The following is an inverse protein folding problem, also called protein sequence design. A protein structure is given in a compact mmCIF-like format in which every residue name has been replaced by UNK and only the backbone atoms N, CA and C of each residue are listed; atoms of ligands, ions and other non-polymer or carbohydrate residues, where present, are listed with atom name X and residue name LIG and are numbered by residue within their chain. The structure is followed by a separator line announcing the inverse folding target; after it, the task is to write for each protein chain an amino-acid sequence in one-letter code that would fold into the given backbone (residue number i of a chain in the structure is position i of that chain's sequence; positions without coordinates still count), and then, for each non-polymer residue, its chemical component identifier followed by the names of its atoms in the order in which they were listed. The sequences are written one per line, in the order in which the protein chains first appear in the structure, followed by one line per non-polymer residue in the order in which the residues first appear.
data_IF_707635932522
#
_entry.id   IF_707635932522
#
_cell.length_a   1.000
_cell.length_b   1.000
_cell.length_c   1.000
_cell.angle_alpha   90.00
_cell.angle_beta   90.00
_cell.angle_gamma   90.00
#
_symmetry.space_group_name_H-M   'P 1'
#
loop_
_entity.id
_entity.type
_entity.pdbx_description
1 polymer ?
#
# COMPACT_ATOMS: atom_id res chain seq x y z
N UNK A 1 0.25 -16.34 -2.53
CA UNK A 1 0.04 -14.80 -2.03
C UNK A 1 1.00 -14.27 -0.85
N UNK A 2 1.32 -14.99 0.36
CA UNK A 2 2.39 -14.53 1.24
C UNK A 2 3.49 -14.94 0.46
N UNK A 3 4.15 -16.09 -0.11
CA UNK A 3 5.51 -16.45 -0.65
C UNK A 3 6.04 -15.03 -1.54
N UNK A 4 5.37 -14.65 -2.08
CA UNK A 4 5.23 -13.49 -3.41
C UNK A 4 5.47 -11.83 -2.59
N UNK A 5 5.05 -12.03 -1.44
CA UNK A 5 4.84 -10.42 -0.74
C UNK A 5 6.70 -11.13 0.23
N UNK A 6 6.62 -12.08 0.50
CA UNK A 6 8.14 -12.61 1.40
C UNK A 6 9.40 -12.43 0.09
N UNK A 7 9.01 -12.65 -0.99
CA UNK A 7 10.21 -12.32 -1.96
C UNK A 7 10.60 -11.08 -2.55
N UNK A 8 9.29 -10.23 -1.97
CA UNK A 8 9.61 -8.93 -2.75
C UNK A 8 9.77 -7.96 -1.32
N UNK A 9 9.88 -8.16 -0.26
CA UNK A 9 10.05 -7.85 1.36
C UNK A 9 11.82 -6.82 0.78
N UNK A 10 12.69 -7.90 0.52
CA UNK A 10 14.24 -7.09 0.21
C UNK A 10 14.26 -6.23 -0.55
N UNK A 11 13.48 -6.31 -1.51
CA UNK A 11 13.59 -4.78 -2.51
C UNK A 11 12.26 -3.47 -2.57
N UNK A 12 11.21 -4.41 -1.21
CA UNK A 12 10.20 -2.92 -1.07
C UNK A 12 10.71 -1.93 -0.46
N UNK A 13 10.08 -0.63 -0.78
CA UNK A 13 9.93 0.77 -0.11
C UNK A 13 10.25 0.33 1.41
N UNK A 14 11.17 1.16 2.02
CA UNK A 14 11.38 1.09 3.54
C UNK A 14 10.99 2.23 3.96
N UNK A 15 11.18 2.07 5.22
CA UNK A 15 11.10 3.87 6.10
C UNK A 15 11.79 4.40 6.05
N UNK A 16 12.55 5.53 6.06
CA UNK A 16 13.59 6.76 5.57
C UNK A 16 13.41 7.79 6.48
N UNK A 17 12.07 7.88 7.72
CA UNK A 17 12.54 8.35 8.97
C UNK A 17 11.33 9.86 8.57
N UNK A 18 11.44 10.00 7.29
CA UNK A 18 10.31 11.31 6.97
C UNK A 18 9.09 10.90 5.54
N UNK A 19 8.38 11.49 6.22
CA UNK A 19 7.12 11.05 4.92
C UNK A 19 7.30 11.90 3.78
N UNK A 20 7.15 11.29 2.46
CA UNK A 20 7.15 11.76 1.28
C UNK A 20 6.80 13.08 1.03
N UNK A 21 6.35 13.87 0.10
CA UNK A 21 5.23 14.91 -0.36
C UNK A 21 4.09 14.19 -0.38
N UNK A 22 3.67 13.18 -1.19
CA UNK A 22 2.52 12.37 -0.97
C UNK A 22 1.82 12.26 0.13
N UNK A 23 2.62 11.54 0.74
CA UNK A 23 2.55 10.86 2.25
C UNK A 23 1.93 12.00 3.69
N UNK A 24 2.83 13.25 3.17
CA UNK A 24 2.27 14.62 3.73
C UNK A 24 1.38 15.28 3.57
N UNK A 25 0.88 14.93 2.11
CA UNK A 25 -0.35 15.38 1.67
C UNK A 25 -1.88 14.46 1.87
N UNK A 26 -1.51 13.50 2.28
CA UNK A 26 -2.24 12.15 2.18
C UNK A 26 -2.53 12.50 3.82
N UNK A 27 -1.59 12.30 5.11
CA UNK A 27 -1.52 13.32 6.35
C UNK A 27 -2.51 14.24 6.50
N UNK A 28 -2.18 15.17 6.05
CA UNK A 28 -2.99 17.02 5.78
C UNK A 28 -4.49 16.35 5.69
N UNK A 29 -4.65 15.53 4.63
CA UNK A 29 -6.06 15.48 4.22
C UNK A 29 -6.90 14.23 5.45
N UNK A 30 -6.21 13.47 5.69
CA UNK A 30 -7.30 12.91 6.72
C UNK A 30 -6.74 13.14 7.79
N UNK A 31 -6.19 14.44 8.30
CA UNK A 31 -6.93 15.33 9.41
C UNK A 31 -7.43 16.43 8.95
N UNK A 32 -8.07 17.11 8.07
CA UNK A 32 -8.83 17.62 7.42
C UNK A 32 -10.17 17.09 7.63
N UNK A 33 -9.97 15.86 7.13
CA UNK A 33 -11.19 14.58 7.43
C UNK A 33 -11.57 14.36 8.75
N UNK A 34 -11.10 14.78 10.11
CA UNK A 34 -10.95 15.00 11.18
C UNK A 34 -10.76 13.74 11.99
N UNK A 35 -9.65 12.78 11.68
CA UNK A 35 -9.00 12.02 12.19
C UNK A 35 -7.66 12.47 12.42
N UNK A 36 -6.96 12.26 13.97
CA UNK A 36 -5.72 12.65 14.70
C UNK A 36 -5.12 11.29 14.89
N UNK A 37 -4.28 10.97 15.18
CA UNK A 37 -3.31 10.05 15.35
C UNK A 37 -2.43 10.04 17.01
N UNK A 38 -2.50 11.69 17.25
CA UNK A 38 -1.90 11.97 18.64
C UNK A 38 -2.21 11.29 19.73
N UNK A 39 -1.49 10.35 20.41
CA UNK A 39 -2.07 9.81 22.22
C UNK A 39 -3.15 8.89 21.49
N UNK A 40 -3.42 8.22 20.61
CA UNK A 40 -4.15 7.12 19.50
C UNK A 40 -3.77 5.70 20.08
N UNK A 41 -4.81 4.91 19.87
CA UNK A 41 -4.25 3.62 19.19
C UNK A 41 -4.62 3.33 17.71
N UNK A 42 -3.73 2.74 17.34
CA UNK A 42 -3.80 2.81 16.16
C UNK A 42 -3.41 0.91 15.35
N UNK A 43 -4.10 0.70 14.54
CA UNK A 43 -3.88 -0.83 13.93
C UNK A 43 -3.60 -0.64 12.61
N UNK A 44 -2.71 -1.06 11.78
CA UNK A 44 -2.29 -0.81 10.60
C UNK A 44 -2.57 -2.12 9.68
N UNK A 45 -3.92 -2.32 8.98
CA UNK A 45 -3.74 -3.30 8.16
C UNK A 45 -3.28 -3.86 6.62
N UNK A 46 -2.73 -4.66 6.82
CA UNK A 46 -1.04 -5.11 5.43
C UNK A 46 -0.44 -3.90 5.22
N UNK A 47 0.27 -3.66 7.31
CA UNK A 47 1.26 -2.61 6.47
C UNK A 47 2.60 -2.78 6.04
N UNK A 48 2.68 -3.95 5.50
CA UNK A 48 4.04 -4.16 4.36
C UNK A 48 5.49 -4.08 5.58
N UNK A 49 5.99 -2.86 4.62
CA UNK A 49 7.65 -3.13 5.36
C UNK A 49 7.57 -1.55 6.49
N UNK A 50 6.12 -1.51 6.40
CA UNK A 50 5.75 -0.11 7.71
C UNK A 50 6.15 0.73 7.49
N UNK A 51 5.67 1.28 6.34
CA UNK A 51 6.60 2.56 5.99
C UNK A 51 4.97 3.60 6.04
N UNK A 52 4.27 3.34 6.16
CA UNK A 52 3.32 4.40 7.46
C UNK A 52 3.31 3.92 8.47
N UNK A 53 3.12 2.89 9.03
CA UNK A 53 2.99 2.47 10.37
C UNK A 53 3.98 3.11 11.38
N UNK A 54 5.44 3.32 10.63
CA UNK A 54 6.40 3.69 11.43
C UNK A 54 6.14 5.08 10.99
N UNK A 55 5.81 5.92 10.60
CA UNK A 55 5.89 7.06 10.61
C UNK A 55 4.59 7.40 11.50
N UNK A 56 3.00 7.12 11.67
CA UNK A 56 2.42 7.26 12.79
C UNK A 56 3.07 6.81 13.82
N UNK A 57 3.64 5.71 14.06
CA UNK A 57 4.30 5.33 15.56
C UNK A 57 5.00 6.48 15.76
N UNK A 58 5.31 7.48 15.63
CA UNK A 58 5.93 8.73 16.03
C UNK A 58 5.04 9.57 16.36
N UNK A 59 3.94 9.33 16.12
CA UNK A 59 2.86 10.31 16.73
C UNK A 59 1.27 9.62 17.64
N UNK A 60 1.53 8.61 17.44
CA UNK A 60 0.69 7.67 18.54
C UNK A 60 0.77 7.28 19.26
N UNK A 61 -0.10 6.86 20.31
CA UNK A 61 -0.02 6.19 21.51
C UNK A 61 0.76 4.93 21.49
N UNK A 62 -0.14 4.18 20.50
CA UNK A 62 0.63 2.89 20.28
C UNK A 62 -0.12 2.31 19.01
N UNK A 63 0.72 1.55 18.22
CA UNK A 63 0.28 1.12 16.76
C UNK A 63 0.44 -0.82 16.78
N UNK A 64 -0.42 -1.05 16.47
CA UNK A 64 -0.18 -2.70 15.82
C UNK A 64 -0.28 -2.80 14.38
N UNK A 65 0.65 -3.01 13.79
CA UNK A 65 1.12 -3.27 12.09
C UNK A 65 0.43 -5.21 11.91
N UNK A 66 -0.34 -5.06 10.80
CA UNK A 66 -0.37 -6.62 10.76
C UNK A 66 -0.03 -6.69 8.63
N UNK A 67 0.91 -7.84 8.94
CA UNK A 67 1.08 -8.34 7.64
C UNK A 67 1.15 -9.74 7.31
N UNK A 68 0.68 -10.54 6.04
CA UNK A 68 0.48 -12.07 5.92
C UNK A 68 2.01 -12.07 5.69
N UNK A 69 2.69 -11.54 5.32
CA UNK A 69 4.11 -11.30 5.13
C UNK A 69 4.96 -11.27 6.64
N UNK A 70 5.89 -12.41 6.71
CA UNK A 70 6.94 -12.38 8.12
C UNK A 70 8.02 -11.76 7.65
N UNK A 71 8.43 -11.59 6.16
CA UNK A 71 9.80 -11.19 5.71
C UNK A 71 9.21 -9.30 5.75
N UNK A 72 8.29 -9.24 5.46
CA UNK A 72 7.91 -7.62 5.25
C UNK A 72 8.10 -7.18 6.85
N UNK A 73 7.67 -7.65 7.56
CA UNK A 73 7.19 -7.30 9.15
C UNK A 73 8.97 -7.28 9.67
N UNK A 74 9.46 -8.62 8.96
CA UNK A 74 11.08 -8.26 9.61
C UNK A 74 11.71 -6.91 9.15
N UNK A 75 11.42 -6.39 8.25
CA UNK A 75 11.59 -5.30 7.85
C UNK A 75 11.52 -3.72 8.01
N UNK A 76 10.07 -3.89 8.67
CA UNK A 76 9.31 -2.84 9.35
C UNK A 76 10.13 -3.11 11.02
N UNK A 77 10.70 -4.07 11.43
CA UNK A 77 11.10 -3.84 12.88
C UNK A 77 12.39 -3.77 12.66
N UNK A 78 13.24 -4.03 11.84
CA UNK A 78 14.96 -3.44 11.22
C UNK A 78 14.53 -1.88 11.49
N UNK A 79 13.67 -1.25 10.57
CA UNK A 79 13.50 0.17 10.50
C UNK A 79 13.01 0.61 11.92
N UNK A 80 12.60 -0.19 12.48
CA UNK A 80 11.76 0.45 14.08
C UNK A 80 13.27 0.49 15.15
N UNK A 81 13.56 -0.79 14.93
CA UNK A 81 14.76 -0.41 15.82
C UNK A 81 15.82 0.51 15.40
N UNK A 82 16.27 0.47 14.07
CA UNK A 82 17.14 1.72 13.36
C UNK A 82 16.52 3.45 14.10
N UNK A 83 15.46 3.31 14.30
CA UNK A 83 14.47 4.62 14.42
C UNK A 83 14.31 5.02 15.56
N UNK A 84 14.51 3.73 16.52
CA UNK A 84 14.29 4.13 17.99
C UNK A 84 12.62 4.05 18.35
N UNK A 85 11.70 3.50 17.72
CA UNK A 85 10.29 3.09 17.61
C UNK A 85 10.11 1.85 18.29
N UNK A 86 9.76 2.35 19.77
CA UNK A 86 9.14 0.74 20.47
C UNK A 86 7.81 0.43 20.78
N UNK A 87 6.65 1.73 20.37
CA UNK A 87 5.69 1.64 20.57
C UNK A 87 4.54 0.88 19.60
N UNK A 88 5.43 -0.31 19.09
CA UNK A 88 4.99 -0.85 17.84
C UNK A 88 4.51 -2.18 18.01
N UNK A 89 4.13 -2.81 17.82
CA UNK A 89 3.60 -4.24 18.09
C UNK A 89 3.60 -4.88 16.30
N UNK A 90 4.45 -5.51 16.10
CA UNK A 90 4.00 -6.39 14.78
C UNK A 90 3.14 -8.15 14.94
N UNK A 91 2.43 -8.05 14.14
CA UNK A 91 1.54 -9.40 14.16
C UNK A 91 1.40 -10.05 12.83
N UNK A 92 2.24 -11.06 12.29
CA UNK A 92 2.02 -12.06 11.50
C UNK A 92 0.72 -12.73 11.24
N UNK A 93 -0.19 -12.50 10.51
CA UNK A 93 -1.75 -12.65 10.09
C UNK A 93 -1.95 -11.95 8.61
N UNK A 94 -3.23 -13.04 7.91
CA UNK A 94 -4.11 -12.40 7.50
C UNK A 94 -4.95 -11.54 7.74
N UNK A 95 -6.00 -10.77 7.29
CA UNK A 95 -6.69 -9.84 7.69
C UNK A 95 -7.94 -11.00 8.18
N UNK A 96 -8.02 -11.56 8.24
CA UNK A 96 -9.76 -12.40 8.27
C UNK A 96 -9.35 -13.06 9.38
N UNK A 97 -8.18 -13.58 9.74
CA UNK A 97 -7.34 -14.61 10.84
C UNK A 97 -7.27 -13.49 12.23
N UNK A 98 -7.11 -12.42 11.71
CA UNK A 98 -7.02 -11.04 12.81
C UNK A 98 -8.25 -10.95 13.57
N UNK A 99 -8.08 -11.26 14.61
CA UNK A 99 -8.89 -11.15 15.67
C UNK A 99 -8.92 -10.05 16.80
N UNK A 100 -8.19 -9.21 17.20
CA UNK A 100 -8.37 -8.50 18.42
C UNK A 100 -9.43 -8.43 19.43
N UNK A 101 -9.00 -9.00 20.76
CA UNK A 101 -10.24 -8.33 21.72
C UNK A 101 -10.55 -6.96 22.30
N UNK A 102 -10.30 -6.08 20.88
CA UNK A 102 -10.03 -4.64 21.02
C UNK A 102 -10.41 -3.58 19.97
N UNK A 103 -10.99 -3.05 20.16
CA UNK A 103 -11.36 -1.90 19.34
C UNK A 103 -10.56 -0.44 19.27
N UNK A 104 -9.56 -0.40 18.32
CA UNK A 104 -8.65 0.71 18.26
C UNK A 104 -9.08 1.85 18.12
N UNK A 105 -8.92 3.08 18.70
CA UNK A 105 -9.19 4.60 18.56
C UNK A 105 -9.29 5.09 16.29
N UNK A 106 -7.98 4.26 16.08
CA UNK A 106 -8.38 4.68 14.37
C UNK A 106 -7.65 3.28 13.86
N UNK A 107 -8.56 2.47 12.91
CA UNK A 107 -8.34 1.25 12.36
C UNK A 107 -7.71 2.35 10.60
N UNK A 108 -6.44 1.71 10.63
CA UNK A 108 -5.88 2.54 9.13
C UNK A 108 -5.78 1.29 7.88
N UNK A 109 -5.70 1.78 6.84
CA UNK A 109 -5.04 0.42 5.73
C UNK A 109 -4.61 1.51 4.39
N UNK A 110 -3.36 1.29 3.81
CA UNK A 110 -3.63 2.10 2.47
C UNK A 110 -2.48 0.87 1.48
N UNK A 111 -3.16 0.91 0.49
CA UNK A 111 -2.34 0.41 -0.75
C UNK A 111 -2.65 -1.58 -0.66
N UNK A 112 -3.27 -2.11 0.25
CA UNK A 112 -3.59 -3.15 1.09
C UNK A 112 -4.31 -3.98 0.36
N UNK A 113 -3.97 -4.92 -0.31
CA UNK A 113 -5.04 -6.13 -1.05
C UNK A 113 -5.70 -7.21 0.06
N UNK A 114 -5.48 -6.54 1.10
CA UNK A 114 -5.95 -7.22 2.45
C UNK A 114 -7.37 -6.75 2.79
N UNK A 115 -8.44 -6.06 2.38
CA UNK A 115 -9.51 -5.89 2.39
C UNK A 115 -10.39 -5.73 1.05
N UNK A 116 -11.10 -6.56 0.80
CA UNK A 116 -11.04 -6.99 -0.18
C UNK A 116 -12.55 -7.89 -0.56
N UNK A 117 -13.43 -7.79 0.27
CA UNK A 117 -14.94 -7.80 0.19
C UNK A 117 -16.07 -7.32 1.24
N UNK A 118 -16.97 -7.71 1.26
CA UNK A 118 -17.75 -7.02 2.09
C UNK A 118 -18.05 -7.57 3.37
N UNK A 119 -17.11 -8.53 3.73
CA UNK A 119 -17.08 -9.46 5.15
C UNK A 119 -16.08 -8.53 5.54
N UNK A 120 -14.58 -8.48 4.83
CA UNK A 120 -13.59 -7.78 5.06
C UNK A 120 -14.03 -6.04 5.47
N UNK A 121 -14.84 -5.90 4.56
CA UNK A 121 -15.51 -4.40 5.36
C UNK A 121 -16.40 -4.01 6.62
N UNK A 122 -17.09 -5.04 6.93
CA UNK A 122 -17.49 -5.09 8.06
C UNK A 122 -16.53 -5.23 9.03
N UNK A 123 -16.06 -6.11 9.08
CA UNK A 123 -14.41 -6.49 9.99
C UNK A 123 -13.34 -5.16 10.17
N UNK A 124 -13.44 -4.12 9.15
CA UNK A 124 -12.58 -3.14 9.50
C UNK A 124 -13.61 -2.14 9.68
N UNK A 125 -14.72 -2.18 9.86
CA UNK A 125 -15.74 -1.07 10.00
C UNK A 125 -15.68 -1.20 11.59
N UNK A 126 -15.68 -2.47 12.33
CA UNK A 126 -16.13 -3.27 13.51
C UNK A 126 -14.42 -2.76 14.19
N UNK A 127 -13.22 -2.59 13.48
CA UNK A 127 -11.89 -2.54 14.08
C UNK A 127 -11.39 -1.35 14.98
N UNK A 128 -12.05 -0.29 14.44
CA UNK A 128 -11.87 1.33 14.94
C UNK A 128 -12.88 1.90 15.37
N UNK A 129 -12.99 2.78 16.16
CA UNK A 129 -13.82 4.21 15.93
C UNK A 129 -13.44 5.14 14.97
N UNK A 130 -12.68 5.06 14.06
CA UNK A 130 -12.27 6.01 13.30
C UNK A 130 -11.69 4.87 11.92
N UNK A 131 -11.73 5.31 11.15
CA UNK A 131 -11.54 4.35 9.84
C UNK A 131 -10.51 5.35 8.61
N UNK A 132 -10.05 5.04 8.03
CA UNK A 132 -8.90 5.38 7.15
C UNK A 132 -8.64 4.61 6.05
N UNK A 133 -9.13 4.05 4.93
CA UNK A 133 -8.55 3.61 4.10
C UNK A 133 -8.10 4.00 2.65
N UNK A 134 -7.40 3.55 1.72
CA UNK A 134 -6.56 3.89 0.79
C UNK A 134 -6.52 2.92 -0.60
N UNK A 135 -7.36 3.15 -1.41
CA UNK A 135 -6.91 2.18 -2.57
C UNK A 135 -6.68 3.11 -3.85
N UNK A 136 -6.43 2.12 -5.11
CA UNK A 136 -6.46 2.61 -6.47
C UNK A 136 -8.15 3.28 -7.13
N UNK A 137 -7.88 4.20 -7.32
CA UNK A 137 -9.23 4.80 -7.94
C UNK A 137 -9.06 4.65 -9.08
N UNK A 138 -7.98 4.46 -10.07
CA UNK A 138 -7.58 3.97 -11.55
C UNK A 138 -6.78 2.96 -11.73
N UNK A 139 -6.91 2.05 -12.19
CA UNK A 139 -5.25 1.50 -12.92
C UNK A 139 -4.07 2.79 -12.64
N UNK A 140 -2.90 2.05 -12.28
CA UNK A 140 -1.95 2.61 -11.93
C UNK A 140 -0.96 2.83 -13.45
N UNK A 141 -0.74 3.86 -13.99
CA UNK A 141 -0.13 4.35 -15.10
C UNK A 141 1.66 3.75 -14.86
N UNK A 142 2.58 3.54 -16.02
CA UNK A 142 3.88 3.19 -15.42
C UNK A 142 4.60 3.01 -17.40
N UNK A 143 4.86 4.19 -17.62
CA UNK A 143 5.69 3.87 -19.01
C UNK A 143 6.40 2.77 -19.11
N UNK A 144 6.88 1.76 -18.14
CA UNK A 144 7.69 1.12 -18.25
C UNK A 144 6.72 -0.25 -18.86
N UNK A 145 5.51 -0.41 -17.74
CA UNK A 145 4.73 -1.56 -18.04
C UNK A 145 3.91 -1.44 -19.24
N UNK A 146 3.64 -0.56 -19.46
CA UNK A 146 2.76 -0.30 -20.38
C UNK A 146 3.61 -0.62 -22.00
N UNK A 147 4.43 -1.06 -21.92
CA UNK A 147 5.22 -1.68 -23.16
C UNK A 147 5.07 -3.06 -23.33
N UNK A 148 4.49 -3.29 -22.01
CA UNK A 148 4.13 -5.13 -22.21
C UNK A 148 2.56 -5.48 -22.31
N UNK A 149 2.27 -4.51 -21.91
CA UNK A 149 0.26 -5.03 -22.28
C UNK A 149 0.05 -4.98 -23.44
N UNK A 150 -0.22 -5.50 -24.12
CA UNK A 150 -0.84 -5.50 -25.78
C UNK A 150 -2.18 -5.55 -25.52
N UNK A 151 -2.48 -4.10 -26.47
CA UNK A 151 -3.89 -3.92 -26.57
C UNK A 151 -4.41 -3.57 -25.45
N UNK A 152 -6.04 -3.96 -25.06
CA UNK A 152 -7.15 -3.40 -24.29
C UNK A 152 -6.97 -4.69 -22.63
N UNK A 153 -6.42 -5.48 -23.01
CA UNK A 153 -5.64 -6.58 -21.67
C UNK A 153 -4.94 -6.24 -20.43
N UNK A 154 -5.42 -4.57 -20.04
CA UNK A 154 -5.09 -4.52 -18.61
C UNK A 154 -5.66 -5.88 -17.68
N UNK A 155 -5.06 -6.48 -17.01
CA UNK A 155 -6.09 -7.09 -16.09
C UNK A 155 -7.39 -6.50 -14.87
N UNK A 156 -8.14 -7.32 -15.13
CA UNK A 156 -9.45 -6.70 -14.40
C UNK A 156 -8.85 -5.99 -13.32
N UNK A 157 -9.01 -4.40 -13.42
CA UNK A 157 -9.02 -4.03 -12.56
C UNK A 157 -9.73 -3.60 -11.28
N UNK A 158 -9.71 -4.17 -9.62
CA UNK A 158 -10.99 -4.29 -9.09
C UNK A 158 -11.06 -2.42 -8.41
N UNK A 159 -12.28 -2.20 -8.45
CA UNK A 159 -12.56 -0.52 -8.08
C UNK A 159 -12.90 -1.00 -6.79
N UNK A 160 -11.97 -1.80 -5.77
CA UNK A 160 -12.28 -1.59 -4.11
C UNK A 160 -12.34 -0.31 -3.62
N UNK A 161 -11.91 0.22 -3.94
CA UNK A 161 -12.20 1.54 -3.14
C UNK A 161 -13.76 2.69 -3.51
N UNK A 162 -13.90 2.54 -4.83
CA UNK A 162 -15.23 2.67 -5.11
C UNK A 162 -16.47 1.38 -4.61
N UNK A 163 -15.88 0.45 -4.50
CA UNK A 163 -16.90 -0.96 -4.20
C UNK A 163 -17.14 -0.39 -2.45
N UNK A 164 -16.10 0.07 -1.65
CA UNK A 164 -15.79 -0.09 -0.32
C UNK A 164 -16.90 1.32 -0.11
N UNK A 165 -16.90 2.58 -1.01
CA UNK A 165 -17.68 3.43 -1.14
C UNK A 165 -19.40 3.15 -1.19
N UNK A 166 -19.64 2.46 -1.67
CA UNK A 166 -21.10 1.82 -2.16
C UNK A 166 -21.69 1.51 -1.46
N UNK A 167 -20.67 0.71 -1.00
CA UNK A 167 -20.86 0.06 0.49
C UNK A 167 -21.27 0.74 1.47
N UNK A 168 -20.26 1.88 2.16
CA UNK A 168 -20.77 2.66 3.20
C UNK A 168 -21.94 3.60 3.02
N UNK A 169 -22.15 4.02 1.54
CA UNK A 169 -23.37 4.60 0.91
C UNK A 169 -24.84 3.78 1.29
N UNK A 170 -24.71 2.74 0.72
CA UNK A 170 -25.56 1.38 1.32
C UNK A 170 -25.97 1.20 2.46
N UNK A 171 -25.20 1.22 3.27
CA UNK A 171 -25.11 0.94 4.65
C UNK A 171 -25.65 2.17 5.93
N UNK A 172 -25.74 3.64 4.94
CA UNK A 172 -26.05 4.93 5.77
C UNK A 172 -24.82 5.05 6.32
N UNK A 173 -23.49 4.70 6.49
CA UNK A 173 -21.96 5.39 6.83
C UNK A 173 -21.73 6.28 6.67
N UNK A 174 -21.96 7.60 7.36
CA UNK A 174 -21.31 8.96 6.96
C UNK A 174 -19.96 8.53 6.63
N UNK A 175 -19.13 9.32 5.76
CA UNK A 175 -17.67 9.04 5.36
C UNK A 175 -17.44 10.68 4.35
N UNK A 176 -16.24 11.11 4.30
CA UNK A 176 -15.69 12.11 3.60
C UNK A 176 -14.82 11.16 2.51
N UNK A 177 -14.68 11.33 1.59
CA UNK A 177 -14.01 11.15 0.09
C UNK A 177 -13.41 12.13 -0.24
N UNK A 178 -11.78 11.68 -0.87
CA UNK A 178 -11.24 12.44 -1.86
C UNK A 178 -10.41 11.77 -2.91
N UNK A 179 -9.85 12.15 -4.19
CA UNK A 179 -9.05 11.44 -5.31
C UNK A 179 -7.58 12.09 -4.58
N UNK A 180 -6.51 11.20 -4.41
CA UNK A 180 -5.06 11.74 -4.51
C UNK A 180 -4.60 11.40 -6.02
N UNK A 181 -3.95 12.41 -6.36
CA UNK A 181 -3.14 12.12 -7.28
C UNK A 181 -1.49 12.05 -7.31
N UNK A 182 -0.89 11.19 -7.72
CA UNK A 182 0.61 11.29 -7.75
C UNK A 182 1.21 11.12 -9.05
N UNK A 183 2.14 12.28 -9.01
CA UNK A 183 3.12 11.55 -10.51
C UNK A 183 4.35 11.53 -10.05
N UNK A 184 5.57 10.29 -10.64
CA UNK A 184 6.58 10.49 -10.44
C UNK A 184 7.72 9.86 -11.07
N UNK A 185 8.62 10.16 -11.27
CA UNK A 185 9.75 9.46 -11.76
C UNK A 185 10.67 8.34 -11.18
N UNK A 186 10.83 7.32 -11.25
CA UNK A 186 11.75 6.68 -10.62
C UNK A 186 12.70 5.90 -11.90
N UNK A 187 14.17 6.30 -11.32
CA UNK A 187 15.68 5.78 -12.48
C UNK A 187 16.16 4.46 -11.46
N UNK A 188 16.30 3.35 -12.22
CA UNK A 188 16.54 2.15 -11.84
C UNK A 188 17.47 1.54 -13.03
N UNK A 189 18.46 0.88 -12.25
CA UNK A 189 19.50 -0.12 -13.51
C UNK A 189 19.10 -0.71 -14.36
N UNK A 190 19.17 -1.15 -15.25
CA UNK A 190 18.61 -2.44 -16.46
C UNK A 190 18.38 -3.54 -15.68
N UNK A 191 19.13 -4.04 -14.31
CA UNK A 191 18.46 -4.91 -13.76
C UNK A 191 17.27 -4.76 -12.92
N UNK A 192 17.17 -3.88 -11.88
CA UNK A 192 16.37 -3.43 -10.81
C UNK A 192 15.04 -3.15 -11.50
N UNK A 193 14.98 -2.62 -12.34
CA UNK A 193 13.72 -2.37 -13.47
C UNK A 193 13.35 -4.15 -14.06
N UNK A 194 14.41 -4.57 -14.64
CA UNK A 194 14.00 -6.01 -15.03
C UNK A 194 13.28 -6.65 -14.05
N UNK A 195 13.72 -6.94 -13.17
CA UNK A 195 13.04 -7.96 -11.79
C UNK A 195 12.07 -6.65 -11.32
N UNK A 196 11.65 -5.40 -11.16
CA UNK A 196 10.68 -4.91 -11.00
C UNK A 196 9.58 -4.74 -11.75
N UNK A 197 9.94 -4.92 -13.31
CA UNK A 197 8.78 -5.19 -14.39
C UNK A 197 8.03 -6.79 -14.29
N UNK A 198 9.18 -7.67 -13.94
CA UNK A 198 8.58 -9.07 -13.81
C UNK A 198 7.41 -9.49 -12.69
N UNK A 199 7.87 -8.62 -11.52
CA UNK A 199 7.34 -8.89 -10.46
C UNK A 199 5.52 -8.29 -10.98
N UNK A 200 5.87 -7.06 -11.55
CA UNK A 200 4.28 -6.37 -11.30
C UNK A 200 3.73 -7.33 -12.62
N UNK A 201 4.04 -8.08 -13.91
CA UNK A 201 3.40 -8.54 -14.46
C UNK A 201 3.17 -10.15 -14.38
N UNK A 202 3.80 -10.16 -13.65
CA UNK A 202 3.55 -11.29 -12.82
C UNK A 202 2.11 -11.38 -12.09
N UNK A 203 2.08 -10.33 -11.20
CA UNK A 203 0.85 -9.73 -10.12
C UNK A 203 -0.47 -9.77 -11.06
N UNK A 204 0.28 -8.81 -12.34
CA UNK A 204 -1.01 -8.82 -13.12
C UNK A 204 -1.23 -10.01 -13.75
N UNK A 205 -1.03 -11.26 -13.82
CA UNK A 205 -1.05 -12.39 -14.59
C UNK A 205 -0.12 -12.54 -16.10
N UNK A 206 0.35 -11.72 -16.35
CA UNK A 206 0.92 -11.77 -17.31
C UNK A 206 2.34 -12.33 -17.68
N UNK A 207 2.62 -13.30 -18.16
CA UNK A 207 3.93 -14.42 -18.40
C UNK A 207 4.58 -13.48 -19.31
N UNK A 208 6.09 -13.42 -18.73
CA UNK A 208 7.04 -12.65 -19.63
C UNK A 208 8.22 -13.33 -19.65
N UNK A 209 8.69 -13.88 -20.64
CA UNK A 209 10.48 -14.47 -20.52
C UNK A 209 10.94 -13.48 -20.42
N UNK A 210 11.89 -13.24 -19.06
CA UNK A 210 13.11 -12.45 -18.33
C UNK A 210 13.97 -11.69 -19.60
N UNK A 211 14.41 -12.54 -20.55
CA UNK A 211 15.08 -12.19 -21.44
C UNK A 211 14.17 -11.16 -22.30
N UNK A 212 13.35 -11.67 -22.34
CA UNK A 212 12.23 -10.26 -23.79
C UNK A 212 12.06 -9.18 -22.89
N UNK A 213 11.84 -9.33 -21.61
CA UNK A 213 11.83 -8.00 -20.64
C UNK A 213 12.60 -7.29 -20.97
N UNK A 214 14.21 -8.35 -20.33
CA UNK A 214 15.68 -6.98 -20.56
C UNK A 214 15.43 -6.84 -21.63
N UNK A 215 15.66 -7.46 -23.06
CA UNK A 215 15.55 -6.88 -24.23
C UNK A 215 14.79 -5.37 -24.64
N UNK A 216 13.83 -5.81 -24.47
CA UNK A 216 12.69 -4.57 -24.40
C UNK A 216 13.01 -3.17 -23.76
N UNK A 217 13.64 -3.43 -22.41
CA UNK A 217 14.18 -2.52 -21.76
C UNK A 217 15.35 -1.90 -22.33
N UNK A 218 16.42 -2.62 -22.37
CA UNK A 218 17.92 -2.44 -22.64
C UNK A 218 17.03 -1.16 -24.02
N UNK A 219 15.89 -1.38 -24.93
CA UNK A 219 16.05 -0.52 -26.29
C UNK A 219 15.87 0.66 -25.47
N UNK A 220 15.37 1.05 -24.59
CA UNK A 220 14.99 2.16 -23.61
C UNK A 220 16.19 2.95 -22.67
N UNK A 221 16.96 2.27 -22.51
CA UNK A 221 17.82 2.64 -21.33
C UNK A 221 18.69 3.12 -21.91
N UNK A 222 19.66 4.21 -20.83
CA UNK A 222 20.16 5.46 -21.29
C UNK A 222 21.32 4.95 -19.87
N UNK A 223 22.53 4.88 -20.83
CA UNK A 223 23.84 5.12 -19.42
C UNK A 223 23.60 3.42 -18.63
N UNK A 224 22.79 2.02 -19.30
CA UNK A 224 22.74 1.34 -18.10
C UNK A 224 21.18 1.03 -16.86
N UNK A 225 20.47 2.83 -17.41
CA UNK A 225 19.52 2.86 -16.53
C UNK A 225 18.56 3.02 -16.98
N UNK A 226 17.13 2.77 -16.50
CA UNK A 226 15.75 2.74 -17.10
C UNK A 226 15.01 3.80 -16.51
N UNK A 227 14.55 5.18 -17.01
CA UNK A 227 13.37 5.99 -16.75
C UNK A 227 12.25 5.76 -16.26
N UNK A 228 11.19 5.44 -15.29
CA UNK A 228 10.10 5.03 -15.38
C UNK A 228 8.93 6.08 -14.61
N UNK A 229 8.09 6.27 -15.60
CA UNK A 229 7.47 7.83 -14.93
C UNK A 229 5.90 6.67 -14.60
N UNK A 230 5.25 6.87 -13.47
CA UNK A 230 4.94 6.49 -12.80
C UNK A 230 3.11 7.66 -12.24
N UNK A 231 2.18 7.01 -12.75
CA UNK A 231 0.92 8.07 -12.41
C UNK A 231 0.05 7.37 -12.13
N UNK A 232 -0.02 7.71 -10.48
CA UNK A 232 -1.22 7.00 -9.88
C UNK A 232 -2.54 7.85 -9.27
N UNK A 233 -3.49 7.34 -9.38
CA UNK A 233 -5.04 8.07 -8.65
C UNK A 233 -5.45 7.21 -7.62
N UNK A 234 -5.14 7.81 -6.66
CA UNK A 234 -6.17 6.40 -5.64
C UNK A 234 -6.98 6.94 -5.06
N UNK A 235 -7.96 6.58 -3.91
CA UNK A 235 -9.52 7.34 -3.26
C UNK A 235 -8.78 6.73 -2.00
N UNK A 236 -9.12 7.96 -1.19
CA UNK A 236 -9.06 8.24 0.15
C UNK A 236 -10.46 7.98 1.01
N UNK A 237 -10.84 7.07 1.69
CA UNK A 237 -12.51 6.96 2.70
C UNK A 237 -11.50 7.27 4.03
N UNK A 238 -12.64 8.30 4.54
CA UNK A 238 -12.31 8.53 5.89
C UNK A 238 -13.85 8.71 6.70
N UNK A 239 -13.75 7.80 7.49
CA UNK A 239 -15.10 7.48 8.61
C UNK A 239 -15.14 7.20 9.70
#
# INVERSE_FOLDING_TARGET
MKEMWDKKAASYTRFTGEPSVFHRGLYAKITEFGVKFENKSVVDIGCGTGVHTLFLAQICREITGIDISGEMLKVMLEDAAKFNISNLTAVQSDFKNFNPNRVYDVAFSTMSPAIADEEDFVKFINLGEKRVYLWWNKPRYSSVLELFYEGSQRGCFKEKANFFEEYLRRENIAFNSCVLEESREQKRTLEEMTQNALWHLEIANFTHEENAVRSRLQSIAQDGYVTEKIVSSMKLLVF
#
